data_IF_510522633887
#
_entry.id   IF_510522633887
#
_cell.length_a   1.000
_cell.length_b   1.000
_cell.length_c   1.000
_cell.angle_alpha   90.00
_cell.angle_beta   90.00
_cell.angle_gamma   90.00
#
_symmetry.space_group_name_H-M   'P 1'
#
loop_
_entity.id
_entity.type
_entity.pdbx_description
1 polymer ?
#
# COMPACT_ATOMS: atom_id res chain seq x y z
N UNK A 1 -34.83 16.56 20.51
CA UNK A 1 -33.57 16.27 20.26
C UNK A 1 -33.27 15.54 19.25
N UNK A 2 -31.94 15.51 17.97
CA UNK A 2 -32.05 15.32 16.58
C UNK A 2 -30.70 14.44 17.02
N UNK A 3 -30.64 13.02 17.02
CA UNK A 3 -29.05 12.46 16.32
C UNK A 3 -29.94 11.05 15.69
N UNK A 4 -30.24 11.30 14.34
CA UNK A 4 -28.86 11.31 13.05
C UNK A 4 -28.10 10.05 13.26
N UNK A 5 -28.55 8.99 12.71
CA UNK A 5 -27.64 7.88 12.31
C UNK A 5 -27.74 7.68 10.86
N UNK A 6 -26.29 8.04 10.28
CA UNK A 6 -26.39 8.14 9.07
C UNK A 6 -25.40 6.80 8.18
N UNK A 7 -26.36 5.90 7.99
CA UNK A 7 -26.51 4.93 7.08
C UNK A 7 -26.12 4.65 5.82
N UNK A 8 -25.02 5.27 5.34
CA UNK A 8 -25.17 5.25 4.00
C UNK A 8 -25.07 3.73 3.03
N UNK A 9 -26.34 2.89 3.03
CA UNK A 9 -26.29 2.09 2.46
C UNK A 9 -26.43 2.18 0.97
N UNK A 10 -25.71 1.85 0.27
CA UNK A 10 -25.18 1.67 -0.95
C UNK A 10 -25.70 0.58 -1.33
N UNK A 11 -26.80 0.04 -1.47
CA UNK A 11 -27.56 -1.03 -2.07
C UNK A 11 -27.14 -0.73 -3.62
N UNK A 12 -26.77 -0.79 -4.38
CA UNK A 12 -26.48 -1.25 -5.89
C UNK A 12 -27.21 -2.68 -6.16
N UNK A 13 -28.17 -2.66 -6.35
CA UNK A 13 -29.44 -3.76 -7.02
C UNK A 13 -28.99 -3.56 -8.32
N UNK A 14 -27.79 -4.37 -9.04
CA UNK A 14 -27.57 -4.63 -10.08
C UNK A 14 -28.77 -5.60 -10.83
N UNK A 15 -29.72 -5.13 -11.51
CA UNK A 15 -30.70 -5.81 -11.98
C UNK A 15 -30.15 -6.07 -13.66
N UNK A 16 -29.96 -7.34 -13.48
CA UNK A 16 -29.60 -7.88 -14.86
C UNK A 16 -30.11 -7.89 -16.18
N UNK A 17 -30.26 -6.51 -17.14
CA UNK A 17 -30.15 -6.71 -18.09
C UNK A 17 -29.29 -6.88 -18.98
N UNK A 18 -29.58 -7.76 -20.36
CA UNK A 18 -28.73 -8.62 -21.41
C UNK A 18 -29.02 -7.47 -22.34
N UNK A 19 -27.93 -6.06 -22.70
CA UNK A 19 -28.18 -5.22 -23.26
C UNK A 19 -27.49 -5.71 -24.60
N UNK A 20 -28.46 -6.16 -26.01
CA UNK A 20 -28.05 -6.41 -26.88
C UNK A 20 -27.07 -4.79 -27.41
N UNK A 21 -26.07 -5.78 -28.31
CA UNK A 21 -24.75 -4.72 -28.46
C UNK A 21 -25.06 -4.04 -29.73
N UNK A 22 -25.86 -2.90 -29.32
CA UNK A 22 -26.31 -1.29 -29.99
C UNK A 22 -24.97 -0.17 -29.37
N UNK A 23 -23.77 0.47 -30.13
CA UNK A 23 -23.13 1.08 -29.17
C UNK A 23 -23.67 2.41 -28.87
N UNK A 24 -24.28 2.03 -27.45
CA UNK A 24 -25.05 3.24 -26.32
C UNK A 24 -24.42 4.61 -26.86
N UNK A 25 -24.92 5.56 -27.36
CA UNK A 25 -24.26 6.87 -27.50
C UNK A 25 -24.56 7.82 -26.25
N UNK A 26 -23.30 7.92 -25.27
CA UNK A 26 -23.44 8.79 -24.48
C UNK A 26 -22.99 10.32 -24.94
N UNK A 27 -23.96 11.31 -23.98
CA UNK A 27 -23.87 12.68 -24.25
C UNK A 27 -23.62 13.47 -22.47
N UNK A 28 -22.33 13.86 -22.47
CA UNK A 28 -22.17 14.24 -21.43
C UNK A 28 -21.40 15.81 -20.89
N UNK A 29 -21.97 16.77 -20.81
CA UNK A 29 -21.58 18.19 -20.57
C UNK A 29 -21.26 17.90 -19.32
N UNK A 30 -19.55 18.57 -19.20
CA UNK A 30 -19.10 18.00 -17.77
C UNK A 30 -18.45 19.52 -17.60
N UNK A 31 -18.56 20.49 -16.56
CA UNK A 31 -18.17 21.61 -16.02
C UNK A 31 -17.27 21.36 -15.17
N UNK A 32 -16.29 21.27 -14.54
CA UNK A 32 -15.86 20.86 -13.06
C UNK A 32 -16.34 19.98 -12.35
N UNK A 33 -17.02 19.03 -13.25
CA UNK A 33 -17.63 17.67 -12.58
C UNK A 33 -16.90 16.21 -11.87
N UNK A 34 -16.77 15.96 -10.74
CA UNK A 34 -16.21 14.70 -10.13
C UNK A 34 -16.37 13.88 -11.29
N UNK A 35 -14.84 12.81 -11.05
CA UNK A 35 -14.87 11.78 -11.91
C UNK A 35 -16.61 10.49 -12.07
N UNK A 36 -16.09 10.26 -10.50
CA UNK A 36 -17.80 10.01 -10.03
C UNK A 36 -18.35 9.92 -10.41
N UNK A 37 -19.47 11.28 -10.76
CA UNK A 37 -20.76 11.81 -10.80
C UNK A 37 -20.35 11.46 -12.42
N UNK A 38 -19.36 11.75 -12.83
CA UNK A 38 -19.46 11.60 -14.52
C UNK A 38 -19.21 9.91 -14.96
N UNK A 39 -18.56 9.04 -14.20
CA UNK A 39 -18.66 7.71 -14.34
C UNK A 39 -20.21 7.15 -14.24
N UNK A 40 -20.82 7.55 -13.04
CA UNK A 40 -22.28 7.36 -12.61
C UNK A 40 -23.39 7.84 -13.77
N UNK A 41 -22.96 9.26 -14.25
CA UNK A 41 -23.92 9.45 -15.34
C UNK A 41 -23.75 8.73 -17.45
N UNK A 42 -22.45 8.42 -17.17
CA UNK A 42 -22.32 7.43 -18.00
C UNK A 42 -22.63 6.20 -18.03
N UNK A 43 -22.79 5.45 -17.07
CA UNK A 43 -22.97 4.20 -16.35
C UNK A 43 -24.92 4.30 -16.53
N UNK A 44 -25.25 4.96 -16.40
CA UNK A 44 -26.61 5.16 -16.58
C UNK A 44 -27.47 5.19 -17.77
N UNK A 45 -26.62 6.12 -18.83
CA UNK A 45 -26.68 6.56 -20.37
C UNK A 45 -26.71 5.21 -21.09
N UNK A 46 -25.64 4.42 -20.89
CA UNK A 46 -25.26 3.61 -21.29
C UNK A 46 -26.01 1.85 -21.00
N UNK A 47 -27.00 2.20 -19.64
CA UNK A 47 -27.12 0.93 -18.87
C UNK A 47 -25.80 -0.40 -18.60
N UNK A 48 -24.96 0.30 -18.57
CA UNK A 48 -23.81 -0.70 -17.81
C UNK A 48 -22.74 -0.13 -16.83
N UNK A 49 -23.08 -0.99 -15.89
CA UNK A 49 -22.22 -0.87 -14.53
C UNK A 49 -20.98 -0.52 -15.40
N UNK A 50 -20.38 0.58 -14.37
CA UNK A 50 -19.45 1.28 -14.11
C UNK A 50 -18.76 1.55 -12.52
N UNK A 51 -17.50 0.83 -12.45
CA UNK A 51 -16.91 0.48 -11.29
C UNK A 51 -15.73 1.17 -11.27
N UNK A 52 -15.81 2.57 -9.75
CA UNK A 52 -14.37 3.63 -9.87
C UNK A 52 -13.56 2.79 -8.68
N UNK A 53 -12.32 3.22 -8.40
CA UNK A 53 -11.41 2.96 -7.65
C UNK A 53 -12.11 4.11 -6.84
N UNK A 54 -11.95 4.06 -5.20
CA UNK A 54 -12.28 5.26 -4.11
C UNK A 54 -10.39 6.09 -4.95
N UNK A 55 -9.27 5.30 -5.29
CA UNK A 55 -8.44 6.38 -5.54
C UNK A 55 -8.27 7.22 -6.49
N UNK A 56 -9.72 6.74 -7.67
CA UNK A 56 -9.32 7.40 -8.76
C UNK A 56 -10.27 8.66 -8.41
N UNK A 57 -9.44 9.64 -8.44
CA UNK A 57 -10.37 10.72 -7.61
C UNK A 57 -9.74 12.34 -8.47
N UNK A 58 -11.03 12.97 -8.98
CA UNK A 58 -10.29 13.97 -9.95
C UNK A 58 -11.81 15.00 -10.33
N UNK A 59 -11.16 15.58 -11.43
CA UNK A 59 -12.45 16.27 -11.72
C UNK A 59 -12.46 16.72 -13.22
N UNK A 60 -13.68 16.83 -14.51
CA UNK A 60 -13.43 16.54 -15.51
C UNK A 60 -13.84 17.49 -16.22
N UNK A 61 -13.30 17.95 -16.93
CA UNK A 61 -14.32 19.29 -17.99
C UNK A 61 -14.33 19.22 -19.49
N UNK A 62 -15.33 18.27 -19.75
CA UNK A 62 -15.23 17.90 -20.95
C UNK A 62 -16.59 18.38 -21.60
N UNK A 63 -16.97 18.16 -23.04
CA UNK A 63 -18.38 18.02 -23.56
C UNK A 63 -18.25 17.05 -24.71
N UNK A 64 -19.26 15.73 -24.28
CA UNK A 64 -19.10 14.98 -25.24
C UNK A 64 -20.74 14.64 -25.86
N UNK A 65 -20.88 14.86 -27.02
CA UNK A 65 -22.47 14.73 -27.71
C UNK A 65 -22.12 13.24 -28.63
N UNK A 66 -23.03 12.69 -28.57
CA UNK A 66 -22.87 10.72 -28.87
C UNK A 66 -22.10 9.99 -29.04
N UNK A 67 -21.43 10.26 -27.79
CA UNK A 67 -19.76 9.71 -28.50
C UNK A 67 -20.53 8.22 -27.85
N UNK A 68 -19.06 7.26 -28.32
CA UNK A 68 -19.54 5.78 -28.08
C UNK A 68 -19.16 5.65 -26.12
N UNK A 69 -19.63 4.49 -25.48
CA UNK A 69 -19.16 4.59 -24.01
C UNK A 69 -17.49 4.22 -24.10
N UNK A 70 -16.99 3.31 -24.41
CA UNK A 70 -15.52 3.36 -24.65
C UNK A 70 -14.55 5.20 -24.94
N UNK A 71 -15.26 5.56 -26.00
CA UNK A 71 -14.47 6.87 -26.57
C UNK A 71 -15.10 7.53 -24.83
N UNK A 72 -16.57 7.80 -24.62
CA UNK A 72 -16.02 8.66 -23.77
C UNK A 72 -15.27 8.15 -21.94
N UNK A 73 -15.57 7.17 -21.78
CA UNK A 73 -14.81 6.45 -21.42
C UNK A 73 -12.84 7.35 -21.21
N UNK A 74 -12.42 6.93 -22.50
CA UNK A 74 -11.38 7.36 -22.50
C UNK A 74 -11.10 8.70 -22.38
N UNK A 75 -11.94 9.63 -23.04
CA UNK A 75 -11.77 11.08 -22.36
C UNK A 75 -11.95 11.28 -20.98
N UNK A 76 -12.94 10.82 -20.18
CA UNK A 76 -12.92 10.90 -19.15
C UNK A 76 -11.63 10.77 -18.31
N UNK A 77 -11.07 9.74 -18.57
CA UNK A 77 -9.92 8.64 -17.68
C UNK A 77 -8.55 9.62 -18.11
N UNK A 78 -8.61 9.92 -19.25
CA UNK A 78 -7.32 10.72 -19.98
C UNK A 78 -7.13 11.64 -19.49
N UNK A 79 -7.96 13.04 -18.98
CA UNK A 79 -7.94 13.91 -18.42
C UNK A 79 -7.22 13.72 -16.68
N UNK A 80 -7.47 12.56 -15.86
CA UNK A 80 -6.97 12.62 -15.05
C UNK A 80 -5.67 11.09 -14.63
N UNK A 81 -5.26 10.77 -15.34
CA UNK A 81 -3.46 9.93 -15.87
C UNK A 81 -4.59 8.46 -15.44
N UNK A 82 -6.15 8.65 -15.38
CA UNK A 82 -6.89 7.54 -15.31
C UNK A 82 -6.59 6.21 -16.32
N UNK A 83 -7.01 4.97 -16.15
CA UNK A 83 -7.17 4.27 -17.19
C UNK A 83 -7.98 2.99 -16.46
N UNK A 84 -9.15 2.68 -18.09
CA UNK A 84 -10.03 1.73 -17.72
C UNK A 84 -10.01 0.67 -18.30
N UNK A 85 -10.77 -0.61 -17.83
CA UNK A 85 -11.03 -2.43 -18.70
C UNK A 85 -11.89 -2.84 -18.52
N UNK A 86 -12.51 -3.37 -19.59
CA UNK A 86 -13.65 -3.83 -20.06
C UNK A 86 -13.34 -5.22 -19.38
N UNK A 87 -14.14 -5.80 -18.27
CA UNK A 87 -14.11 -7.25 -17.44
C UNK A 87 -15.45 -7.68 -18.01
N UNK A 88 -15.28 -8.84 -18.42
CA UNK A 88 -16.30 -10.39 -19.13
C UNK A 88 -16.49 -11.02 -17.86
N UNK A 89 -17.09 -11.49 -17.61
CA UNK A 89 -16.35 -12.61 -16.05
C UNK A 89 -18.24 -13.32 -15.88
N UNK A 90 -17.99 -14.63 -16.00
CA UNK A 90 -18.77 -15.74 -15.48
C UNK A 90 -18.98 -15.64 -14.27
N UNK A 91 -20.89 -15.80 -13.85
CA UNK A 91 -21.32 -15.87 -12.51
C UNK A 91 -22.03 -16.24 -12.01
N UNK A 92 -22.80 -16.96 -11.53
CA UNK A 92 -23.93 -17.31 -10.59
C UNK A 92 -25.07 -16.17 -11.16
N UNK A 93 -26.29 -16.15 -11.31
CA UNK A 93 -27.15 -15.02 -11.65
C UNK A 93 -27.17 -14.40 -10.24
N UNK A 94 -26.97 -15.25 -8.61
CA UNK A 94 -27.42 -14.48 -8.14
C UNK A 94 -26.28 -14.35 -7.10
N UNK A 95 -24.90 -14.21 -7.81
CA UNK A 95 -23.63 -14.04 -7.01
C UNK A 95 -23.63 -12.63 -7.07
N UNK A 96 -23.56 -12.15 -5.85
CA UNK A 96 -22.95 -10.76 -5.88
C UNK A 96 -21.27 -10.29 -5.66
N UNK A 97 -20.68 -10.05 -6.50
CA UNK A 97 -19.38 -9.73 -7.02
C UNK A 97 -18.80 -7.79 -6.07
N UNK A 98 -18.57 -8.07 -5.39
CA UNK A 98 -17.99 -6.77 -4.91
C UNK A 98 -16.56 -5.93 -5.35
N UNK A 99 -16.66 -4.91 -5.17
CA UNK A 99 -15.50 -4.22 -5.75
C UNK A 99 -13.52 -4.37 -5.85
N UNK A 100 -14.10 -4.94 -4.04
CA UNK A 100 -12.46 -5.56 -4.03
C UNK A 100 -12.08 -6.85 -4.75
N UNK A 101 -13.36 -7.51 -4.78
CA UNK A 101 -12.91 -8.92 -5.87
C UNK A 101 -12.16 -8.73 -6.46
N UNK A 102 -13.13 -7.71 -7.77
CA UNK A 102 -13.10 -7.74 -9.12
C UNK A 102 -11.80 -6.79 -9.05
N UNK A 103 -10.99 -5.85 -8.15
CA UNK A 103 -9.62 -5.69 -8.28
C UNK A 103 -9.13 -6.56 -7.97
N UNK A 104 -8.62 -7.45 -6.65
CA UNK A 104 -7.78 -8.14 -6.47
C UNK A 104 -7.81 -9.34 -7.96
N UNK A 105 -8.85 -9.70 -8.14
CA UNK A 105 -8.93 -10.26 -9.84
C UNK A 105 -8.24 -9.50 -10.95
N UNK A 106 -8.41 -8.63 -11.11
CA UNK A 106 -7.45 -7.64 -11.85
C UNK A 106 -6.71 -7.37 -11.85
N UNK A 107 -5.61 -6.85 -11.11
CA UNK A 107 -4.94 -6.56 -10.18
C UNK A 107 -3.60 -8.29 -10.23
N UNK A 108 -4.31 -9.22 -9.76
CA UNK A 108 -3.91 -10.71 -9.92
C UNK A 108 -3.62 -10.98 -11.32
N UNK A 109 -4.38 -10.68 -12.15
CA UNK A 109 -4.02 -10.89 -13.88
C UNK A 109 -3.00 -10.01 -14.61
N UNK A 110 -2.78 -8.66 -14.21
CA UNK A 110 -2.52 -7.79 -14.37
C UNK A 110 -0.53 -8.11 -13.85
N UNK A 111 -0.65 -8.67 -12.78
CA UNK A 111 0.70 -8.75 -12.12
C UNK A 111 0.89 -10.47 -12.61
N UNK A 112 0.26 -11.22 -12.81
CA UNK A 112 0.53 -12.73 -13.33
C UNK A 112 1.95 -12.58 -14.32
N UNK A 113 2.81 -13.41 -13.68
CA UNK A 113 4.49 -13.02 -14.65
C UNK A 113 4.08 -14.41 -16.05
N UNK A 114 3.10 -14.89 -15.43
CA UNK A 114 2.75 -16.18 -16.81
C UNK A 114 1.84 -15.45 -17.71
N UNK A 115 2.46 -15.89 -19.21
CA UNK A 115 1.77 -15.62 -20.34
C UNK A 115 0.15 -16.70 -20.27
N UNK A 116 0.59 -17.79 -20.17
CA UNK A 116 -0.48 -19.45 -19.83
C UNK A 116 -0.99 -19.50 -18.68
N UNK A 117 -1.62 -20.25 -18.11
CA UNK A 117 -1.62 -21.22 -17.04
C UNK A 117 -2.90 -22.13 -17.66
N UNK A 118 -2.49 -23.73 -17.38
CA UNK A 118 -3.62 -24.48 -17.63
C UNK A 118 -3.51 -25.43 -16.38
N UNK A 119 -4.38 -25.58 -15.85
CA UNK A 119 -4.66 -26.35 -13.93
C UNK A 119 -5.30 -27.43 -14.76
N UNK A 120 -5.54 -28.74 -14.42
CA UNK A 120 -6.36 -30.08 -14.49
C UNK A 120 -6.56 -30.57 -13.24
N UNK A 121 -8.16 -30.53 -12.71
CA UNK A 121 -8.35 -31.03 -12.01
C UNK A 121 -8.98 -32.62 -12.07
N UNK A 122 -7.88 -33.46 -11.39
CA UNK A 122 -8.09 -35.18 -11.79
C UNK A 122 -9.47 -35.61 -11.22
N UNK A 123 -10.16 -34.85 -10.27
CA UNK A 123 -11.56 -35.26 -9.26
C UNK A 123 -12.86 -35.02 -9.95
N UNK A 124 -13.23 -33.58 -10.81
CA UNK A 124 -13.53 -32.98 -11.25
C UNK A 124 -13.67 -33.50 -12.61
N UNK A 125 -12.25 -34.22 -13.31
CA UNK A 125 -11.54 -33.90 -14.55
C UNK A 125 -11.99 -32.82 -15.61
N UNK A 126 -11.47 -31.55 -14.81
CA UNK A 126 -11.77 -30.12 -15.49
C UNK A 126 -10.55 -29.79 -15.79
N UNK A 127 -10.31 -28.62 -16.59
CA UNK A 127 -9.25 -28.32 -17.18
C UNK A 127 -9.73 -26.49 -17.01
N UNK A 128 -8.57 -25.51 -16.47
CA UNK A 128 -8.61 -24.48 -16.28
C UNK A 128 -7.36 -24.15 -17.27
N UNK A 129 -7.92 -23.16 -18.24
CA UNK A 129 -7.07 -22.43 -19.21
C UNK A 129 -7.22 -21.25 -18.86
N UNK A 130 -6.17 -20.02 -18.34
CA UNK A 130 -6.01 -18.75 -18.31
C UNK A 130 -4.99 -18.15 -19.47
N UNK A 131 -4.88 -17.44 -20.09
CA UNK A 131 -4.19 -16.66 -21.55
C UNK A 131 -4.13 -15.28 -20.53
N UNK A 132 -3.03 -14.67 -20.93
CA UNK A 132 -3.16 -12.99 -20.44
C UNK A 132 -2.53 -12.42 -22.36
N UNK A 133 -2.40 -11.02 -22.61
CA UNK A 133 -2.08 -10.65 -23.60
C UNK A 133 -2.09 -11.19 -25.26
N UNK A 134 -3.34 -12.12 -24.70
CA UNK A 134 -3.86 -12.47 -26.11
C UNK A 134 -4.42 -11.49 -27.17
N UNK A 135 -4.20 -11.17 -28.02
CA UNK A 135 -4.56 -10.26 -28.67
C UNK A 135 -6.40 -10.25 -28.81
N UNK A 136 -6.70 -9.13 -28.60
CA UNK A 136 -8.28 -8.89 -28.55
C UNK A 136 -8.68 -9.12 -30.36
N UNK A 137 -9.13 -10.21 -31.20
CA UNK A 137 -9.78 -10.55 -31.97
C UNK A 137 -11.16 -9.83 -31.66
N UNK A 138 -11.79 -8.79 -32.80
CA UNK A 138 -12.42 -7.61 -33.09
C UNK A 138 -14.04 -8.78 -31.98
N UNK A 139 -14.20 -9.95 -32.47
CA UNK A 139 -15.17 -10.59 -31.43
C UNK A 139 -14.26 -12.07 -31.13
N UNK A 140 -13.67 -12.21 -29.91
CA UNK A 140 -12.94 -13.44 -29.95
C UNK A 140 -14.57 -14.23 -29.26
N UNK A 141 -14.67 -15.32 -29.54
CA UNK A 141 -16.07 -16.06 -29.01
C UNK A 141 -16.22 -16.80 -28.01
N UNK A 142 -17.03 -15.78 -27.02
CA UNK A 142 -16.95 -16.25 -25.33
C UNK A 142 -17.29 -17.65 -24.95
N UNK A 143 -16.11 -18.42 -24.59
CA UNK A 143 -16.98 -19.75 -23.93
C UNK A 143 -18.22 -20.23 -23.60
N UNK A 144 -18.61 -21.35 -23.52
CA UNK A 144 -19.92 -21.60 -23.48
C UNK A 144 -19.79 -22.19 -22.03
N UNK A 145 -20.96 -21.44 -21.17
CA UNK A 145 -20.83 -21.81 -19.81
C UNK A 145 -21.51 -22.43 -18.94
N UNK A 146 -21.10 -23.37 -17.84
CA UNK A 146 -22.28 -24.55 -17.21
C UNK A 146 -23.68 -23.65 -16.73
N UNK A 147 -24.58 -24.30 -16.67
CA UNK A 147 -25.80 -24.29 -16.34
C UNK A 147 -26.12 -23.29 -15.41
N UNK A 148 -26.66 -22.29 -15.36
CA UNK A 148 -26.75 -21.37 -14.16
C UNK A 148 -25.95 -20.04 -14.39
N UNK A 149 -24.76 -20.05 -14.81
CA UNK A 149 -24.30 -18.82 -15.32
C UNK A 149 -24.19 -17.99 -16.46
N UNK A 150 -23.66 -16.65 -16.45
CA UNK A 150 -24.22 -15.75 -17.10
C UNK A 150 -22.66 -15.19 -16.77
N UNK A 151 -22.69 -14.56 -18.72
CA UNK A 151 -21.56 -13.30 -18.57
C UNK A 151 -22.13 -11.84 -18.55
N UNK A 152 -21.26 -11.80 -17.31
CA UNK A 152 -21.43 -9.84 -17.08
C UNK A 152 -20.75 -9.23 -17.17
N UNK A 153 -20.63 -8.15 -17.72
CA UNK A 153 -20.41 -7.19 -18.44
C UNK A 153 -19.70 -6.07 -17.42
N UNK A 154 -18.79 -5.43 -16.98
CA UNK A 154 -18.33 -4.07 -15.96
C UNK A 154 -17.00 -3.56 -16.51
N UNK A 155 -17.44 -2.65 -16.60
CA UNK A 155 -15.96 -1.32 -16.98
C UNK A 155 -15.54 -0.40 -15.65
N UNK A 156 -14.28 -0.86 -15.25
CA UNK A 156 -13.87 -1.01 -13.85
C UNK A 156 -12.53 0.61 -14.19
N UNK A 157 -13.15 1.70 -13.64
CA UNK A 157 -11.79 2.91 -13.90
C UNK A 157 -10.77 2.29 -12.44
N UNK A 158 -9.67 2.30 -13.25
CA UNK A 158 -8.77 2.68 -11.68
C UNK A 158 -7.50 3.82 -12.31
N UNK A 159 -7.15 3.94 -10.91
CA UNK A 159 -6.18 5.06 -10.94
C UNK A 159 -4.70 4.31 -10.88
N UNK A 160 -4.19 5.36 -11.66
CA UNK A 160 -2.91 4.95 -12.30
C UNK A 160 -2.02 4.63 -11.03
N UNK A 161 -0.94 2.95 -10.78
CA UNK A 161 -0.42 2.41 -10.24
C UNK A 161 0.79 3.17 -10.04
N UNK A 162 1.15 4.23 -9.43
CA UNK A 162 2.66 4.51 -9.75
C UNK A 162 3.81 4.34 -10.51
N UNK A 163 3.80 4.51 -11.39
CA UNK A 163 4.25 3.93 -12.48
C UNK A 163 6.42 3.32 -12.09
N UNK A 164 6.79 2.30 -12.29
CA UNK A 164 8.16 1.87 -12.41
C UNK A 164 9.23 2.76 -12.02
N UNK A 165 8.80 3.96 -12.85
CA UNK A 165 9.77 6.00 -13.52
C UNK A 165 9.11 6.25 -11.82
N UNK A 166 8.62 6.41 -11.20
CA UNK A 166 8.38 6.83 -9.76
C UNK A 166 9.01 5.73 -8.26
N UNK A 167 8.99 4.85 -8.75
CA UNK A 167 10.38 4.00 -8.03
C UNK A 167 11.77 4.63 -8.21
N UNK A 168 12.20 4.39 -9.71
CA UNK A 168 13.26 5.13 -10.07
C UNK A 168 13.66 6.62 -9.88
N UNK A 169 12.46 7.16 -9.95
CA UNK A 169 12.37 8.65 -9.05
C UNK A 169 12.46 8.45 -7.63
N UNK A 170 12.02 7.84 -6.95
CA UNK A 170 12.06 7.42 -5.04
C UNK A 170 13.73 6.78 -4.80
N UNK A 171 14.35 5.67 -5.27
CA UNK A 171 15.32 5.53 -5.88
C UNK A 171 16.52 6.41 -5.55
N UNK A 172 16.17 7.84 -6.76
CA UNK A 172 17.04 8.72 -7.40
C UNK A 172 16.89 9.73 -5.90
N UNK A 173 15.58 10.20 -5.11
CA UNK A 173 15.87 10.64 -4.05
C UNK A 173 16.43 10.37 -2.58
N UNK A 174 15.81 9.09 -2.78
CA UNK A 174 16.71 8.09 -1.64
C UNK A 174 18.02 8.40 -1.58
N UNK A 175 18.91 7.61 -2.92
CA UNK A 175 20.16 8.06 -2.75
C UNK A 175 20.72 9.25 -3.03
N UNK A 176 20.58 10.92 -3.32
CA UNK A 176 20.29 11.90 -3.00
C UNK A 176 20.43 12.69 -1.90
N UNK A 177 19.91 11.67 -1.24
CA UNK A 177 19.58 11.76 0.41
C UNK A 177 20.64 11.32 0.80
N UNK A 178 20.41 10.25 1.03
CA UNK A 178 21.61 9.54 1.34
C UNK A 178 23.34 10.04 1.40
N UNK A 179 23.33 10.13 -0.10
CA UNK A 179 24.96 11.30 -0.07
C UNK A 179 24.80 12.48 0.42
N UNK A 180 23.56 13.45 0.77
CA UNK A 180 23.70 14.73 1.34
C UNK A 180 23.99 13.90 2.83
N UNK A 181 22.98 13.23 3.11
CA UNK A 181 23.77 12.67 4.64
C UNK A 181 24.73 12.62 4.85
N UNK A 182 25.63 11.64 3.91
CA UNK A 182 27.12 11.14 4.35
C UNK A 182 28.13 12.59 4.15
N UNK A 183 27.53 13.30 3.42
CA UNK A 183 28.28 14.46 2.89
C UNK A 183 28.53 15.35 4.04
N UNK A 184 26.99 15.48 5.02
CA UNK A 184 26.67 16.51 6.01
C UNK A 184 27.63 16.15 7.76
N UNK A 185 27.43 14.51 7.63
CA UNK A 185 28.30 13.81 8.12
C UNK A 185 29.86 13.94 8.19
N UNK A 186 30.30 13.91 6.85
CA UNK A 186 31.64 14.21 6.43
C UNK A 186 32.44 15.97 7.15
N UNK A 187 31.61 16.56 6.78
CA UNK A 187 31.50 18.25 6.71
C UNK A 187 31.90 18.26 8.28
N UNK A 188 30.41 17.94 9.29
CA UNK A 188 30.44 17.72 10.86
C UNK A 188 32.27 17.41 11.70
N UNK A 189 32.35 16.24 10.74
CA UNK A 189 33.94 15.73 10.98
C UNK A 189 34.65 16.54 11.31
N UNK A 190 34.69 17.66 10.13
CA UNK A 190 35.64 18.50 9.75
C UNK A 190 36.02 19.42 11.19
N UNK A 191 34.84 19.86 11.47
CA UNK A 191 34.61 20.81 12.40
C UNK A 191 35.33 20.82 13.97
N UNK A 192 35.53 21.88 14.45
CA UNK A 192 36.42 21.77 16.10
C UNK A 192 35.27 21.08 16.90
N UNK A 193 35.97 20.46 18.13
CA UNK A 193 35.20 19.91 18.52
C UNK A 193 33.73 20.79 19.09
N UNK A 194 34.23 21.99 19.69
CA UNK A 194 33.10 23.31 20.02
C UNK A 194 32.03 23.57 18.97
N UNK A 195 32.41 23.49 18.14
CA UNK A 195 31.27 23.86 16.67
C UNK A 195 30.51 22.67 16.53
N UNK A 196 31.20 21.37 16.47
CA UNK A 196 30.28 20.25 16.63
C UNK A 196 29.34 20.02 17.95
N UNK A 197 29.54 20.70 18.92
CA UNK A 197 28.86 20.64 20.10
C UNK A 197 27.83 21.39 20.03
N UNK A 198 28.02 22.63 19.23
CA UNK A 198 26.94 23.96 18.61
C UNK A 198 25.86 22.87 17.72
N UNK A 199 26.69 22.22 16.48
CA UNK A 199 25.69 21.88 15.55
C UNK A 199 24.84 20.34 16.29
N UNK A 200 25.37 20.17 17.12
CA UNK A 200 24.57 18.78 17.69
C UNK A 200 23.14 19.54 18.62
N UNK A 201 23.70 20.45 19.57
CA UNK A 201 22.32 21.06 20.23
C UNK A 201 21.55 21.81 19.19
N UNK A 202 22.06 22.40 17.90
CA UNK A 202 20.87 23.01 17.16
C UNK A 202 20.04 21.80 16.46
N UNK A 203 20.60 21.05 15.98
CA UNK A 203 20.17 19.79 15.30
C UNK A 203 19.44 18.95 16.63
N UNK A 204 19.21 19.04 17.91
CA UNK A 204 18.73 18.45 18.96
C UNK A 204 17.09 19.23 18.86
N UNK A 205 17.80 20.25 18.91
CA UNK A 205 16.89 21.69 18.94
C UNK A 205 15.80 21.82 17.98
N UNK A 206 16.47 21.23 16.50
CA UNK A 206 15.27 21.17 15.35
C UNK A 206 14.54 20.00 15.49
N UNK A 207 14.87 18.95 15.80
CA UNK A 207 14.17 17.70 16.17
C UNK A 207 13.35 17.74 17.29
N UNK A 208 13.26 18.60 18.32
CA UNK A 208 12.34 18.64 19.32
C UNK A 208 10.67 19.39 18.78
N UNK A 209 11.38 20.76 17.74
CA UNK A 209 10.63 21.35 16.78
C UNK A 209 9.45 20.50 15.65
N UNK A 210 9.82 19.46 15.46
CA UNK A 210 8.99 18.64 14.33
C UNK A 210 8.01 17.99 15.67
N UNK A 211 6.84 17.64 14.66
CA UNK A 211 5.05 17.00 15.40
C UNK A 211 5.88 15.88 15.92
N UNK A 212 5.32 15.12 17.17
CA UNK A 212 5.49 14.58 18.10
C UNK A 212 5.02 12.93 17.40
N UNK A 213 4.01 13.60 16.74
CA UNK A 213 3.81 11.67 15.99
C UNK A 213 4.99 11.62 14.68
N UNK A 214 5.77 12.71 13.95
CA UNK A 214 6.75 12.57 12.94
C UNK A 214 7.94 11.94 13.60
N UNK A 215 8.29 12.59 14.65
CA UNK A 215 9.49 12.21 15.52
C UNK A 215 9.35 10.70 15.95
N UNK A 216 7.90 10.23 16.42
CA UNK A 216 7.75 8.75 16.65
C UNK A 216 7.69 8.08 15.44
N UNK A 217 6.84 8.35 14.43
CA UNK A 217 7.33 7.45 13.10
C UNK A 217 8.80 7.56 12.72
N UNK A 218 9.38 8.36 12.72
CA UNK A 218 10.88 8.28 12.11
C UNK A 218 12.08 7.40 13.31
N UNK A 219 11.98 7.44 14.46
CA UNK A 219 12.20 6.53 15.50
C UNK A 219 11.33 5.25 14.95
N UNK A 220 10.71 4.75 14.96
CA UNK A 220 9.90 3.41 14.73
C UNK A 220 11.01 3.11 13.09
N UNK A 221 10.91 3.81 12.22
CA UNK A 221 11.14 3.76 10.63
C UNK A 221 13.15 3.52 11.00
N UNK A 222 13.48 4.14 12.13
CA UNK A 222 15.21 3.98 12.18
C UNK A 222 15.39 2.61 12.97
N UNK A 223 14.64 2.14 14.20
CA UNK A 223 14.97 1.06 14.58
C UNK A 223 14.40 0.09 13.65
N UNK A 224 13.21 0.09 12.92
CA UNK A 224 13.02 -0.99 11.66
C UNK A 224 14.44 -1.51 10.98
N UNK A 225 14.71 -0.15 10.98
CA UNK A 225 16.07 -0.28 9.88
C UNK A 225 17.43 -1.00 10.36
N UNK A 226 17.55 -0.98 11.26
CA UNK A 226 18.19 -1.38 12.02
C UNK A 226 18.00 -3.39 12.32
N UNK A 227 16.49 -3.09 12.86
CA UNK A 227 16.47 -5.06 12.82
C UNK A 227 16.61 -5.45 11.63
N UNK A 228 16.40 -4.70 10.23
CA UNK A 228 16.42 -5.13 9.25
C UNK A 228 17.17 -5.13 8.48
N UNK A 229 18.57 -5.19 8.82
CA UNK A 229 20.40 -5.42 8.47
C UNK A 229 20.24 -7.03 8.30
N UNK A 230 20.96 -7.09 7.65
CA UNK A 230 21.83 -8.45 7.77
C UNK A 230 22.80 -8.60 9.19
N UNK A 231 23.13 -10.17 9.53
CA UNK A 231 23.50 -10.63 10.50
C UNK A 231 24.93 -9.77 10.67
N UNK A 232 25.66 -10.09 9.68
CA UNK A 232 27.19 -9.18 10.12
C UNK A 232 27.15 -8.32 10.36
N UNK A 233 26.40 -7.11 9.33
CA UNK A 233 26.33 -5.97 9.48
C UNK A 233 25.69 -5.54 11.10
N UNK A 234 24.46 -6.12 11.28
CA UNK A 234 24.43 -6.25 13.02
C UNK A 234 25.14 -6.13 14.07
N UNK A 235 26.64 -7.67 13.85
CA UNK A 235 27.44 -7.92 14.46
C UNK A 235 28.31 -7.31 14.36
N UNK A 236 28.84 -6.25 13.58
CA UNK A 236 29.56 -5.33 13.37
C UNK A 236 29.50 -3.95 14.07
N UNK A 237 27.97 -3.57 13.85
CA UNK A 237 27.68 -2.55 14.58
C UNK A 237 27.56 -2.93 16.01
N UNK A 238 26.98 -3.72 16.13
CA UNK A 238 27.29 -3.99 18.44
C UNK A 238 29.06 -3.75 18.47
N UNK A 239 29.79 -4.28 17.98
CA UNK A 239 31.73 -4.42 18.16
C UNK A 239 31.50 -2.49 18.10
N UNK A 240 31.84 -2.06 17.20
CA UNK A 240 32.16 -0.54 17.06
C UNK A 240 30.82 0.06 18.08
N UNK A 241 29.97 0.04 18.37
CA UNK A 241 29.23 0.16 19.26
C UNK A 241 29.90 -0.16 20.91
N UNK A 242 30.41 -1.17 20.82
CA UNK A 242 31.43 -1.37 22.51
C UNK A 242 32.27 -0.58 22.27
N UNK A 243 32.91 -0.73 21.33
CA UNK A 243 34.18 -0.10 21.23
C UNK A 243 34.32 1.54 21.65
N UNK A 244 33.51 2.06 21.38
CA UNK A 244 32.91 3.49 21.19
C UNK A 244 32.75 3.89 22.89
N UNK A 245 31.56 2.74 23.60
CA UNK A 245 30.91 2.68 25.00
C UNK A 245 32.59 2.69 25.91
N UNK A 246 33.44 1.41 25.02
CA UNK A 246 34.61 1.05 26.28
C UNK A 246 35.32 2.43 26.34
N UNK A 247 35.57 3.01 25.43
CA UNK A 247 36.27 4.31 25.82
C UNK A 247 35.87 5.96 25.94
N UNK A 248 34.24 5.72 27.04
CA UNK A 248 33.64 6.58 27.06
C UNK A 248 33.85 6.95 28.71
N UNK A 249 34.35 7.90 29.38
CA UNK A 249 34.61 7.77 30.73
C UNK A 249 33.51 7.63 31.46
N UNK A 250 33.32 6.53 32.56
CA UNK A 250 32.23 6.01 33.51
C UNK A 250 31.72 6.68 34.23
N UNK A 251 31.41 8.34 33.90
CA UNK A 251 30.74 9.31 34.40
C UNK A 251 30.06 10.30 33.55
N UNK A 252 30.51 9.76 32.18
CA UNK A 252 29.54 10.83 31.36
C UNK A 252 27.77 10.67 31.06
N UNK A 253 27.59 9.44 31.00
CA UNK A 253 26.07 9.13 31.19
C UNK A 253 25.79 8.64 32.62
N UNK A 254 25.50 9.41 33.32
CA UNK A 254 24.46 10.07 34.72
C UNK A 254 24.58 9.06 35.23
N UNK A 255 25.02 7.61 35.98
CA UNK A 255 25.61 6.55 36.61
C UNK A 255 26.34 7.27 38.43
N UNK A 256 26.39 7.63 38.26
CA UNK A 256 26.60 8.31 39.73
C UNK A 256 25.71 7.80 40.86
N UNK A 257 25.46 6.32 40.78
CA UNK A 257 24.52 6.13 41.82
C UNK A 257 25.19 4.67 42.49
N UNK A 258 26.33 4.49 42.94
CA UNK A 258 26.91 3.73 43.65
C UNK A 258 27.96 3.84 44.63
N UNK A 259 27.36 4.51 45.36
CA UNK A 259 27.63 4.88 46.72
C UNK A 259 26.67 4.26 48.18
N UNK A 260 27.62 3.83 48.80
CA UNK A 260 26.98 3.16 49.74
C UNK A 260 25.45 2.52 49.88
N UNK A 261 26.11 1.18 49.73
CA UNK A 261 25.27 -0.12 50.29
C UNK A 261 25.76 0.09 51.95
N UNK A 262 25.01 0.34 52.99
CA UNK A 262 25.61 0.33 54.11
C UNK A 262 25.40 -0.99 54.70
N UNK A 263 26.29 -1.33 55.72
CA UNK A 263 26.62 -2.64 56.32
C UNK A 263 25.43 -2.33 57.52
N UNK A 264 24.63 -3.10 57.11
CA UNK A 264 23.29 -3.38 58.12
C UNK A 264 23.76 -4.91 58.20
N UNK A 265 24.68 -5.24 59.70
CA UNK A 265 25.11 -6.30 60.81
C UNK A 265 23.63 -6.80 60.53
N UNK A 266 22.98 -8.23 60.33
CA UNK A 266 22.30 -9.03 61.06
C UNK A 266 22.72 -10.47 61.43
N UNK A 267 23.46 -10.31 62.39
CA UNK A 267 23.69 -11.48 63.04
C UNK A 267 22.59 -12.16 63.38
N UNK A 268 22.39 -13.65 63.95
CA UNK A 268 21.30 -14.60 64.34
C UNK A 268 21.25 -15.71 62.60
N UNK A 269 21.49 -16.62 63.34
CA UNK A 269 21.64 -17.56 62.79
C UNK A 269 21.97 -18.81 62.09
N UNK A 270 22.49 -19.76 63.68
CA UNK A 270 23.04 -20.76 63.78
C UNK A 270 22.01 -21.68 63.39
N UNK A 271 22.30 -22.79 62.65
CA UNK A 271 21.58 -24.55 63.25
C UNK A 271 20.94 -25.42 62.38
N UNK A 272 21.69 -26.34 61.96
CA UNK A 272 21.32 -27.46 61.11
C UNK A 272 20.54 -27.51 60.61
N UNK A 273 20.59 -29.01 59.55
CA UNK A 273 20.83 -29.78 59.34
C UNK A 273 19.96 -30.79 58.65
N UNK A 274 21.11 -31.69 57.65
CA UNK A 274 20.12 -32.96 57.51
C UNK A 274 20.44 -33.28 55.95
N UNK A 275 21.50 -33.66 55.40
CA UNK A 275 21.16 -35.37 55.33
C UNK A 275 20.58 -35.41 53.59
N UNK A 276 21.66 -34.99 52.50
CA UNK A 276 21.42 -35.80 50.76
C UNK A 276 21.64 -37.36 51.17
N UNK A 277 20.47 -38.45 50.51
CA UNK A 277 20.35 -39.27 49.90
C UNK A 277 20.16 -39.62 48.86
N UNK A 278 20.87 -39.79 48.07
CA UNK A 278 20.56 -40.53 46.16
C UNK A 278 19.78 -41.18 46.53
N UNK A 279 18.46 -41.24 45.40
CA UNK A 279 18.50 -42.40 44.64
C UNK A 279 17.76 -41.51 43.14
#
# INVERSE_FOLDING_TARGET
MKACLVAICLCFVLCGIAVADAPAKVTLDAKAMAIKDAADSISKQAGVPIVLDPKATGTVTTSLKGADLTQALDVVTKANNLTWKKLDFARKADAKVTLDQLKSGILALANMQLVGLSVEDPATKTSTVFAKDVPAATEAPKPALPEGYAWTTVYVVLAAEPKADDAAAGKDKVAKLAANAAKQMADVASLTPEERKQYYSDFMAAQMKMAPEARQSMLRDQMQAVFGMDQQSRDQFRQDMRAVFSQMPHGAFGGGGGGQRGQGQNQGGQAHGGRNRGN
#
